data_IF_120386429006
#
_entry.id   IF_120386429006
#
_cell.length_a   1.000
_cell.length_b   1.000
_cell.length_c   1.000
_cell.angle_alpha   90.00
_cell.angle_beta   90.00
_cell.angle_gamma   90.00
#
_symmetry.space_group_name_H-M   'P 1'
#
loop_
_entity.id
_entity.type
_entity.pdbx_description
1 polymer ?
#
# COMPACT_ATOMS: atom_id res chain seq x y z
N UNK A 1 37.49 95.95 38.92
CA UNK A 1 37.17 94.59 38.10
C UNK A 1 37.59 92.97 38.83
N UNK A 2 36.85 92.32 38.93
CA UNK A 2 35.24 92.43 38.75
C UNK A 2 34.56 91.16 39.43
N UNK A 3 34.32 91.40 40.70
CA UNK A 3 33.46 90.51 41.80
C UNK A 3 31.52 89.64 40.80
N UNK A 4 31.47 90.50 40.04
CA UNK A 4 30.53 89.98 39.34
C UNK A 4 30.66 88.52 38.35
N UNK A 5 31.90 88.33 37.59
CA UNK A 5 31.83 87.11 36.92
C UNK A 5 32.17 86.13 37.94
N UNK A 6 32.69 85.92 39.07
CA UNK A 6 32.52 84.69 39.70
C UNK A 6 31.27 83.98 40.08
N UNK A 7 30.03 85.29 40.52
CA UNK A 7 29.07 84.72 40.99
C UNK A 7 28.13 84.19 39.76
N UNK A 8 28.58 84.82 38.70
CA UNK A 8 27.60 84.28 37.08
C UNK A 8 28.32 82.50 37.28
N UNK A 9 29.65 82.00 36.66
CA UNK A 9 30.21 81.14 36.61
C UNK A 9 29.89 80.09 37.76
N UNK A 10 29.77 80.03 38.86
CA UNK A 10 29.15 79.12 39.86
C UNK A 10 27.23 78.95 39.89
N UNK A 11 26.67 80.02 39.05
CA UNK A 11 25.25 79.91 39.71
C UNK A 11 24.75 79.14 37.56
N UNK A 12 25.84 79.08 36.59
CA UNK A 12 25.81 78.63 35.33
C UNK A 12 25.80 77.07 35.55
N UNK A 13 26.68 76.42 36.37
CA UNK A 13 27.46 75.54 36.57
C UNK A 13 26.13 74.39 37.12
N UNK A 14 25.58 75.56 38.65
CA UNK A 14 24.47 74.85 39.28
C UNK A 14 23.38 74.53 38.33
N UNK A 15 22.72 75.32 37.42
CA UNK A 15 21.29 74.58 36.82
C UNK A 15 21.52 74.23 35.88
N UNK A 16 23.08 74.25 35.29
CA UNK A 16 23.28 72.65 34.42
C UNK A 16 23.35 71.78 34.86
N UNK A 17 23.92 71.23 36.51
CA UNK A 17 23.95 70.02 37.06
C UNK A 17 22.29 69.93 36.82
N UNK A 18 21.50 70.68 37.82
CA UNK A 18 19.77 70.26 37.87
C UNK A 18 19.35 69.93 36.89
N UNK A 19 19.32 70.56 35.61
CA UNK A 19 19.51 70.07 33.92
C UNK A 19 19.27 68.60 33.62
N UNK A 20 20.86 68.46 33.90
CA UNK A 20 21.41 67.05 33.75
C UNK A 20 20.46 65.97 34.74
N UNK A 21 20.38 66.43 36.00
CA UNK A 21 19.72 65.46 37.04
C UNK A 21 18.21 65.48 36.25
N UNK A 22 17.70 66.86 36.09
CA UNK A 22 16.25 66.20 35.73
C UNK A 22 15.91 65.45 34.32
N UNK A 23 16.93 65.67 33.13
CA UNK A 23 16.83 64.65 32.47
C UNK A 23 17.28 63.35 32.31
N UNK A 24 18.09 63.23 33.18
CA UNK A 24 18.22 61.21 33.80
C UNK A 24 17.19 60.96 34.46
N UNK A 25 16.47 61.57 35.13
CA UNK A 25 15.39 61.13 35.99
C UNK A 25 13.78 60.79 34.72
N UNK A 26 13.72 62.13 33.56
CA UNK A 26 12.92 61.57 33.05
C UNK A 26 13.41 60.43 31.94
N UNK A 27 14.62 60.14 31.70
CA UNK A 27 14.87 59.35 30.84
C UNK A 27 14.68 57.62 31.83
N UNK A 28 15.24 57.79 33.18
CA UNK A 28 14.95 56.63 33.93
C UNK A 28 13.53 56.25 33.61
N UNK A 29 12.45 56.96 33.99
CA UNK A 29 11.01 56.86 34.13
C UNK A 29 10.55 56.54 32.92
N UNK A 30 11.15 56.89 31.79
CA UNK A 30 10.86 56.25 30.63
C UNK A 30 11.14 54.82 30.36
N UNK A 31 12.30 54.35 30.85
CA UNK A 31 12.98 53.11 31.04
C UNK A 31 11.81 52.48 31.66
N UNK A 32 11.60 52.77 33.14
CA UNK A 32 10.90 52.29 33.91
C UNK A 32 9.39 51.41 33.60
N UNK A 33 9.07 52.69 32.49
CA UNK A 33 7.52 52.46 31.83
C UNK A 33 7.41 51.19 30.92
N UNK A 34 8.61 51.53 30.15
CA UNK A 34 8.71 50.55 28.93
C UNK A 34 9.18 49.17 29.27
N UNK A 35 9.84 49.01 30.73
CA UNK A 35 10.19 47.47 31.09
C UNK A 35 9.35 47.04 31.73
N UNK A 36 8.35 47.75 32.72
CA UNK A 36 6.83 47.64 32.97
C UNK A 36 6.10 47.00 31.83
N UNK A 37 6.14 47.93 31.05
CA UNK A 37 5.00 47.61 29.40
C UNK A 37 5.62 46.55 28.61
N UNK A 38 6.65 45.81 28.93
CA UNK A 38 7.74 44.73 28.29
C UNK A 38 7.33 43.53 29.13
N UNK A 39 7.11 43.44 30.49
CA UNK A 39 6.61 42.41 31.37
C UNK A 39 4.95 42.48 31.22
N UNK A 40 4.29 43.33 31.28
CA UNK A 40 2.58 43.13 30.94
C UNK A 40 2.29 42.73 29.44
N UNK A 41 3.25 42.44 28.91
CA UNK A 41 2.73 41.95 27.56
C UNK A 41 3.28 40.83 27.36
N UNK A 42 4.20 40.25 28.08
CA UNK A 42 4.59 38.60 28.59
C UNK A 42 4.27 37.70 28.99
N UNK A 43 2.48 38.32 30.02
CA UNK A 43 1.89 38.06 31.53
C UNK A 43 0.80 37.97 29.97
N UNK A 44 0.21 38.27 29.01
CA UNK A 44 -1.15 38.48 28.54
C UNK A 44 -0.82 37.36 27.53
N UNK A 45 0.19 36.40 27.46
CA UNK A 45 0.24 35.06 26.33
C UNK A 45 -1.33 34.64 27.23
N UNK A 46 -1.82 33.79 25.55
CA UNK A 46 -2.99 32.72 25.84
C UNK A 46 -2.19 31.45 26.99
N UNK A 47 -2.78 31.19 27.82
CA UNK A 47 -2.58 29.52 28.49
C UNK A 47 -3.21 28.53 27.19
N UNK A 48 -2.54 28.52 26.83
CA UNK A 48 -2.95 26.85 25.54
C UNK A 48 -3.04 25.86 26.50
N UNK A 49 -4.03 26.07 26.70
CA UNK A 49 -4.65 24.81 27.39
C UNK A 49 -5.02 23.32 26.44
N UNK A 50 -3.98 22.30 26.47
CA UNK A 50 -4.04 21.55 25.99
C UNK A 50 -5.28 20.70 26.71
N UNK A 51 -6.18 20.72 25.23
CA UNK A 51 -7.65 19.98 25.82
C UNK A 51 -7.71 18.28 25.67
N UNK A 52 -7.00 18.00 27.69
CA UNK A 52 -7.62 16.52 27.52
C UNK A 52 -9.09 15.60 27.78
N UNK A 53 -9.07 14.50 26.93
CA UNK A 53 -10.41 13.84 26.97
C UNK A 53 -9.48 12.82 27.89
N UNK A 54 -10.67 12.02 28.41
CA UNK A 54 -10.55 10.73 29.30
C UNK A 54 -12.06 10.26 29.31
N UNK A 55 -11.89 9.06 29.72
CA UNK A 55 -12.65 7.99 28.90
C UNK A 55 -12.93 6.88 30.42
N UNK A 56 -14.29 6.81 30.44
CA UNK A 56 -14.78 6.22 31.87
C UNK A 56 -14.92 4.58 31.29
N UNK A 57 -14.17 3.77 31.99
CA UNK A 57 -13.87 2.34 31.43
C UNK A 57 -15.33 1.40 32.01
N UNK A 58 -15.96 2.30 33.02
CA UNK A 58 -16.99 1.77 33.86
C UNK A 58 -18.26 1.65 32.98
N UNK A 59 -18.07 2.80 32.06
CA UNK A 59 -19.72 2.70 31.22
C UNK A 59 -19.83 1.92 29.99
N UNK A 60 -18.41 0.92 29.93
CA UNK A 60 -18.53 -0.47 29.04
C UNK A 60 -18.80 -1.48 30.01
N UNK A 61 -20.00 -2.60 28.94
CA UNK A 61 -20.81 -3.24 29.25
C UNK A 61 -20.15 -4.28 30.55
N UNK A 62 -19.12 -5.04 30.12
CA UNK A 62 -18.39 -5.82 30.81
C UNK A 62 -16.81 -4.68 31.84
N UNK A 63 -17.29 -4.06 31.93
CA UNK A 63 -16.41 -3.02 32.18
C UNK A 63 -15.39 -3.22 33.65
N UNK A 64 -15.08 -4.10 34.21
CA UNK A 64 -13.65 -4.19 35.36
C UNK A 64 -12.16 -5.04 34.19
N UNK A 65 -11.74 -3.80 34.26
CA UNK A 65 -9.95 -4.06 33.92
C UNK A 65 -9.78 -3.96 32.29
N UNK A 66 -10.09 -3.03 31.00
CA UNK A 66 -10.07 -2.57 29.99
C UNK A 66 -9.56 -1.66 29.92
N UNK A 67 -8.09 -1.34 29.05
CA UNK A 67 -7.05 -0.55 29.75
C UNK A 67 -7.47 0.20 27.94
N UNK A 68 -8.10 1.24 28.37
CA UNK A 68 -8.96 2.78 27.47
C UNK A 68 -7.71 3.30 27.34
N UNK A 69 -6.22 3.69 27.88
CA UNK A 69 -5.52 4.85 27.71
C UNK A 69 -5.08 5.57 26.03
N UNK A 70 -5.55 4.05 25.27
CA UNK A 70 -4.93 4.30 23.66
C UNK A 70 -6.25 4.81 23.53
N UNK A 71 -7.57 5.60 23.51
CA UNK A 71 -8.32 6.18 22.90
C UNK A 71 -7.83 7.49 23.07
N UNK A 72 -7.80 7.65 25.18
CA UNK A 72 -7.92 8.82 25.02
C UNK A 72 -6.65 9.42 24.49
N UNK A 73 -5.48 9.19 24.04
CA UNK A 73 -4.36 9.78 23.31
C UNK A 73 -5.32 9.60 21.39
N UNK A 74 -6.31 9.39 21.43
CA UNK A 74 -6.76 9.55 19.77
C UNK A 74 -6.76 7.78 18.70
N UNK A 75 -6.15 7.10 19.46
CA UNK A 75 -5.56 6.01 18.74
C UNK A 75 -6.64 4.76 19.13
N UNK A 76 -6.40 3.76 18.29
CA UNK A 76 -7.14 2.81 18.20
C UNK A 76 -6.07 1.28 18.50
N UNK A 77 -7.41 0.23 18.42
CA UNK A 77 -6.27 -1.08 19.31
C UNK A 77 -5.80 -1.45 17.39
N UNK A 78 -4.76 -2.14 17.69
CA UNK A 78 -4.03 -3.03 17.11
C UNK A 78 -5.36 -4.57 17.00
N UNK A 79 -4.70 -4.95 15.84
CA UNK A 79 -5.68 -6.00 15.23
C UNK A 79 -6.30 -6.11 13.82
N UNK A 80 -7.47 -6.84 13.37
CA UNK A 80 -7.70 -7.07 12.03
C UNK A 80 -8.70 -6.19 11.64
N UNK A 81 -8.61 -5.32 10.43
CA UNK A 81 -9.42 -4.55 10.09
C UNK A 81 -10.18 -4.67 8.61
N UNK A 82 -11.06 -4.77 8.06
CA UNK A 82 -11.56 -4.81 6.64
C UNK A 82 -11.23 -2.98 6.34
N UNK A 83 -10.82 -2.87 5.42
CA UNK A 83 -10.58 -1.53 4.77
C UNK A 83 -10.14 -2.05 3.08
N UNK A 84 -11.03 -0.68 2.62
CA UNK A 84 -10.08 -0.01 1.21
C UNK A 84 -8.89 0.61 1.40
N UNK A 85 -8.15 0.33 0.04
CA UNK A 85 -6.61 0.21 0.19
C UNK A 85 -6.58 1.12 -1.01
N UNK A 86 -6.20 2.48 -0.87
CA UNK A 86 -6.40 3.96 -2.02
C UNK A 86 -4.71 3.76 -2.16
N UNK A 87 -4.24 3.84 -3.40
CA UNK A 87 -2.87 3.63 -3.92
C UNK A 87 -2.90 5.14 -4.37
N UNK A 88 -2.10 6.15 -4.00
CA UNK A 88 -2.17 7.75 -4.88
C UNK A 88 -3.59 8.08 -5.09
N UNK A 89 -4.20 7.74 -4.09
CA UNK A 89 -5.62 8.49 -4.65
C UNK A 89 -6.89 7.17 -5.27
N UNK A 90 -6.01 6.71 -6.18
CA UNK A 90 -7.07 5.18 -6.34
C UNK A 90 -7.41 4.17 -5.35
N UNK A 91 -8.51 3.52 -5.09
CA UNK A 91 -8.87 2.42 -4.81
C UNK A 91 -8.01 1.00 -5.68
N UNK A 92 -7.60 0.44 -5.02
CA UNK A 92 -7.07 -0.91 -5.83
C UNK A 92 -7.37 -2.25 -5.15
N UNK A 93 -7.52 -2.03 -4.08
CA UNK A 93 -8.29 -3.36 -2.82
C UNK A 93 -9.03 -3.18 -2.05
N UNK A 94 -10.47 -4.19 -1.58
CA UNK A 94 -10.70 -3.99 -0.23
C UNK A 94 -10.82 -5.88 0.58
N UNK A 95 -9.89 -5.68 1.71
CA UNK A 95 -9.39 -6.52 2.24
C UNK A 95 -9.69 -6.44 3.82
N UNK A 96 -9.30 -7.42 4.91
CA UNK A 96 -8.73 -7.38 6.07
C UNK A 96 -7.01 -7.44 6.03
N UNK A 97 -6.76 -6.54 6.90
CA UNK A 97 -5.44 -5.99 7.12
C UNK A 97 -5.04 -6.46 8.49
N UNK A 98 -4.25 -6.63 9.03
CA UNK A 98 -3.78 -6.45 10.12
C UNK A 98 -3.02 -5.15 10.74
N UNK A 99 -3.26 -5.02 11.57
CA UNK A 99 -2.77 -3.38 12.06
C UNK A 99 -1.66 -3.55 13.29
N UNK A 100 -0.68 -3.08 13.66
CA UNK A 100 0.71 -2.91 14.77
C UNK A 100 0.06 -1.64 15.16
N UNK A 101 0.43 -1.44 16.25
CA UNK A 101 0.50 -0.34 17.10
C UNK A 101 1.93 0.30 17.09
N UNK A 102 2.20 0.91 16.36
CA UNK A 102 3.67 2.07 16.62
C UNK A 102 3.27 3.57 16.64
N UNK A 103 4.44 3.79 17.15
CA UNK A 103 5.04 5.76 18.22
C UNK A 103 5.58 6.64 16.41
N UNK A 104 4.84 7.32 16.22
CA UNK A 104 5.31 8.41 15.14
C UNK A 104 6.38 9.48 16.19
N UNK A 105 7.29 10.11 14.99
CA UNK A 105 8.53 10.57 15.45
C UNK A 105 8.22 11.58 16.92
N UNK A 106 7.43 12.13 17.04
CA UNK A 106 6.40 12.34 18.29
C UNK A 106 6.25 11.80 19.59
N UNK A 107 6.02 10.92 19.39
CA UNK A 107 5.98 9.64 20.27
C UNK A 107 4.36 9.30 20.22
N UNK A 108 3.21 9.66 19.28
CA UNK A 108 1.78 9.63 19.53
C UNK A 108 1.75 8.00 18.44
N UNK A 109 0.70 7.39 19.08
CA UNK A 109 0.27 5.71 18.51
C UNK A 109 -0.09 5.91 17.37
N UNK A 110 0.14 5.07 16.33
CA UNK A 110 -0.56 5.29 14.78
C UNK A 110 -0.19 3.73 14.83
N UNK A 111 -1.69 3.18 13.82
CA UNK A 111 -1.95 2.05 13.86
C UNK A 111 -0.88 1.66 11.85
N UNK A 112 -0.09 0.76 12.04
CA UNK A 112 0.74 0.51 11.20
C UNK A 112 0.37 -0.67 10.28
N UNK A 113 -0.20 -1.01 9.33
CA UNK A 113 -0.45 -1.96 8.27
C UNK A 113 0.80 -3.26 8.14
N UNK A 114 0.69 -4.25 8.34
CA UNK A 114 1.07 -5.11 7.43
C UNK A 114 0.78 -5.79 6.25
N UNK A 115 1.84 -5.46 5.46
CA UNK A 115 1.48 -5.85 4.03
C UNK A 115 2.50 -6.32 3.70
N UNK A 116 2.46 -7.95 3.28
CA UNK A 116 3.01 -8.82 2.29
C UNK A 116 3.65 -8.50 1.05
N UNK A 117 4.50 -9.29 0.44
CA UNK A 117 5.14 -9.19 -0.74
C UNK A 117 4.49 -9.40 -1.79
N UNK A 118 3.31 -10.19 -1.61
CA UNK A 118 2.21 -10.51 -2.65
C UNK A 118 1.13 -9.17 -2.90
N UNK A 119 1.07 -8.63 -1.52
CA UNK A 119 0.28 -7.98 -1.84
C UNK A 119 0.47 -6.42 -2.11
N UNK A 120 2.14 -6.03 -1.60
CA UNK A 120 2.95 -4.88 -2.44
C UNK A 120 3.18 -5.11 -3.66
N UNK A 121 3.25 -6.05 -4.49
CA UNK A 121 3.15 -6.89 -5.58
C UNK A 121 2.39 -6.78 -6.60
N UNK A 122 1.15 -6.98 -5.89
CA UNK A 122 -0.29 -7.06 -6.84
C UNK A 122 -0.59 -5.34 -6.35
N UNK A 123 -0.19 -4.42 -6.15
CA UNK A 123 -0.31 -3.20 -6.26
C UNK A 123 0.40 -2.38 -6.63
N UNK A 124 1.48 -2.91 -7.62
CA UNK A 124 2.24 -2.42 -8.56
C UNK A 124 3.19 -1.76 -7.79
N UNK A 125 3.69 -2.10 -6.67
CA UNK A 125 5.07 -1.46 -6.22
C UNK A 125 6.32 -2.34 -6.63
N UNK A 126 7.46 -1.74 -7.08
CA UNK A 126 8.45 -2.58 -7.05
C UNK A 126 9.54 -2.96 -5.95
N UNK A 127 9.22 -4.15 -5.61
CA UNK A 127 9.82 -4.94 -4.09
C UNK A 127 11.10 -5.29 -4.36
N UNK A 128 11.17 -5.53 -5.88
CA UNK A 128 12.98 -5.77 -6.35
C UNK A 128 13.65 -5.17 -5.92
N UNK A 129 13.15 -3.48 -6.14
CA UNK A 129 14.36 -2.33 -6.56
C UNK A 129 14.37 -2.08 -4.72
N UNK A 130 13.52 -2.56 -3.94
CA UNK A 130 13.75 -1.86 -2.29
C UNK A 130 13.29 -3.29 -1.44
N UNK A 131 14.66 -4.01 -1.78
CA UNK A 131 15.71 -5.31 -0.62
C UNK A 131 15.11 -4.62 0.82
N UNK A 132 15.26 -3.58 1.08
CA UNK A 132 15.27 -3.55 2.95
C UNK A 132 13.19 -3.14 2.83
N UNK A 133 12.36 -3.63 2.06
CA UNK A 133 11.03 -3.61 2.54
C UNK A 133 10.95 -4.42 3.26
N UNK A 134 11.65 -6.07 3.03
CA UNK A 134 11.56 -7.09 4.07
C UNK A 134 12.75 -7.55 4.85
N UNK A 135 13.79 -6.66 5.12
CA UNK A 135 15.23 -7.27 5.77
C UNK A 135 14.58 -7.82 6.86
N UNK A 136 15.54 -8.97 7.35
CA UNK A 136 15.44 -9.29 8.67
C UNK A 136 16.24 -8.38 9.44
N UNK A 137 16.85 -7.58 9.27
CA UNK A 137 18.03 -6.89 9.99
C UNK A 137 17.15 -6.57 11.67
N UNK A 138 17.44 -7.48 12.59
CA UNK A 138 17.04 -7.44 13.67
C UNK A 138 17.81 -6.09 14.58
N UNK A 139 18.85 -5.34 13.97
CA UNK A 139 19.56 -4.51 14.67
C UNK A 139 18.78 -3.20 14.91
N UNK A 140 17.45 -3.18 14.22
CA UNK A 140 16.60 -1.86 14.41
C UNK A 140 15.06 -2.39 14.56
N UNK A 141 14.79 -2.71 14.40
CA UNK A 141 13.43 -3.95 14.84
C UNK A 141 12.48 -3.37 14.11
N UNK A 142 12.84 -3.58 12.30
CA UNK A 142 12.32 -3.27 11.54
C UNK A 142 11.30 -4.32 10.48
N UNK A 143 11.49 -5.44 10.83
CA UNK A 143 10.68 -6.22 10.25
C UNK A 143 9.84 -7.18 11.77
N UNK A 144 9.10 -6.91 11.65
CA UNK A 144 7.55 -7.24 12.67
C UNK A 144 7.02 -8.19 11.57
N UNK A 145 6.94 -9.38 12.22
CA UNK A 145 6.21 -10.50 11.71
C UNK A 145 5.22 -10.45 12.46
N UNK A 146 3.89 -10.82 11.74
CA UNK A 146 2.23 -10.98 12.29
C UNK A 146 2.36 -12.44 12.42
N UNK A 147 1.43 -12.93 13.30
CA UNK A 147 1.00 -14.37 12.86
C UNK A 147 -0.37 -14.22 12.32
N UNK A 148 -0.86 -14.71 11.70
CA UNK A 148 -2.31 -14.69 10.48
C UNK A 148 -2.32 -16.23 10.43
N UNK A 149 -3.25 -16.89 10.88
CA UNK A 149 -3.69 -18.21 10.97
C UNK A 149 -2.90 -19.05 10.78
N UNK A 150 -1.85 -19.08 12.50
CA UNK A 150 -0.74 -20.17 12.44
C UNK A 150 0.25 -19.78 11.98
N UNK A 151 0.05 -18.99 10.19
CA UNK A 151 1.45 -18.56 9.43
C UNK A 151 2.26 -17.34 10.13
N UNK A 152 3.96 -17.52 10.26
CA UNK A 152 3.91 -16.49 10.23
C UNK A 152 4.54 -15.40 8.77
N UNK A 153 3.43 -14.57 9.08
CA UNK A 153 3.76 -12.94 7.58
C UNK A 153 4.85 -12.01 8.03
N UNK A 154 5.70 -11.86 7.12
CA UNK A 154 6.76 -10.84 7.12
C UNK A 154 6.16 -9.85 6.63
N UNK A 155 5.85 -8.65 7.52
CA UNK A 155 5.44 -7.27 7.17
C UNK A 155 6.21 -6.39 6.37
N UNK A 156 6.06 -5.70 5.15
CA UNK A 156 6.76 -4.84 4.86
C UNK A 156 6.89 -3.43 5.93
N UNK A 157 8.27 -3.09 5.39
CA UNK A 157 8.91 -1.53 5.99
C UNK A 157 8.56 -0.75 4.90
N UNK A 158 7.34 -0.19 4.59
CA UNK A 158 7.53 1.16 3.71
C UNK A 158 7.81 2.12 3.77
N UNK A 159 8.56 2.65 4.66
CA UNK A 159 9.53 3.71 4.95
C UNK A 159 11.00 3.68 4.48
N UNK A 160 10.82 1.87 4.03
CA UNK A 160 12.39 1.85 2.99
C UNK A 160 12.36 2.34 1.79
N UNK A 161 10.97 2.65 0.93
CA UNK A 161 10.63 3.76 0.51
C UNK A 161 10.86 5.39 0.55
N UNK A 162 11.94 5.62 -0.50
CA UNK A 162 11.79 7.03 0.14
C UNK A 162 10.56 7.74 -0.34
N UNK A 163 10.42 9.04 0.51
CA UNK A 163 8.93 9.60 0.38
C UNK A 163 7.57 8.61 0.09
N UNK A 164 7.94 7.27 0.35
CA UNK A 164 6.46 6.33 0.84
C UNK A 164 5.95 6.79 1.60
N UNK A 165 4.29 7.31 2.04
CA UNK A 165 4.29 7.34 3.10
C UNK A 165 2.52 6.33 3.63
N UNK A 166 1.81 5.96 4.46
CA UNK A 166 0.56 5.07 4.96
C UNK A 166 0.46 6.09 6.01
N UNK A 167 -1.16 5.99 5.79
CA UNK A 167 -1.98 6.81 6.56
C UNK A 167 -3.49 5.68 6.63
N UNK A 168 -3.33 5.13 7.81
CA UNK A 168 -5.00 4.69 8.07
C UNK A 168 -6.18 5.54 8.74
N UNK A 169 -6.83 5.56 7.84
CA UNK A 169 -8.30 6.34 8.48
C UNK A 169 -8.94 5.18 8.42
N UNK A 170 -9.15 5.34 9.88
CA UNK A 170 -10.04 4.38 10.99
C UNK A 170 -11.52 4.70 10.66
N UNK A 171 -11.74 6.20 11.02
CA UNK A 171 -13.30 6.25 10.53
C UNK A 171 -14.22 6.10 9.61
N UNK A 172 -13.31 5.61 8.33
CA UNK A 172 -13.09 5.42 6.81
C UNK A 172 -13.44 4.36 6.29
N UNK A 173 -12.54 3.71 7.61
CA UNK A 173 -12.06 2.36 7.19
C UNK A 173 -11.00 1.92 5.80
N UNK A 174 -10.03 3.15 5.84
CA UNK A 174 -9.19 3.09 4.56
C UNK A 174 -7.82 3.84 4.61
N UNK A 175 -7.40 2.21 4.23
CA UNK A 175 -5.30 2.70 4.08
C UNK A 175 -5.34 3.27 3.14
N UNK A 176 -4.79 4.63 3.40
CA UNK A 176 -3.96 5.55 1.84
C UNK A 176 -2.45 5.21 1.96
N UNK A 177 -2.10 5.11 0.69
CA UNK A 177 -1.08 4.48 0.22
C UNK A 177 -0.43 5.96 -0.58
N UNK A 178 0.73 6.22 -0.51
CA UNK A 178 1.44 7.53 -1.15
C UNK A 178 2.64 6.97 -1.52
N UNK A 179 2.65 6.62 -2.98
CA UNK A 179 4.01 5.64 -3.11
C UNK A 179 4.60 6.68 -4.06
N UNK A 180 5.57 7.35 -4.47
CA UNK A 180 6.23 7.81 -5.46
C UNK A 180 6.37 6.91 -6.88
N UNK A 181 5.87 7.46 -8.18
CA UNK A 181 6.03 7.06 -9.03
C UNK A 181 6.89 6.02 -9.52
N UNK A 182 8.64 6.27 -9.17
CA UNK A 182 9.43 5.46 -9.63
C UNK A 182 9.62 4.23 -8.95
N UNK A 183 8.85 4.02 -7.70
CA UNK A 183 8.89 3.05 -7.34
C UNK A 183 7.65 2.15 -7.68
N UNK A 184 6.66 2.54 -8.21
CA UNK A 184 5.67 1.74 -8.83
C UNK A 184 5.98 1.25 -10.45
N UNK A 185 5.45 0.17 -10.62
CA UNK A 185 5.78 -0.40 -11.91
C UNK A 185 4.62 0.13 -13.21
N UNK A 186 5.53 0.21 -14.06
CA UNK A 186 4.32 0.79 -15.09
C UNK A 186 3.06 0.13 -15.57
N UNK A 187 2.15 1.07 -15.18
CA UNK A 187 0.73 0.06 -15.56
C UNK A 187 0.64 -0.18 -17.37
N UNK A 188 1.22 -1.38 -17.30
CA UNK A 188 1.20 -1.61 -18.74
C UNK A 188 -0.39 -2.35 -19.04
N UNK A 189 -1.40 -1.67 -18.82
CA UNK A 189 -2.82 -1.91 -19.23
C UNK A 189 -2.98 -3.18 -19.58
N UNK A 190 -3.31 -4.43 -19.19
CA UNK A 190 -3.69 -5.70 -19.30
C UNK A 190 -2.39 -6.87 -19.35
N UNK A 191 -1.27 -6.37 -18.76
CA UNK A 191 -0.63 -7.57 -18.26
C UNK A 191 -0.48 -7.49 -16.85
N UNK A 192 -1.01 -8.57 -15.96
CA UNK A 192 -0.49 -9.30 -14.80
C UNK A 192 1.12 -8.93 -14.69
N UNK A 193 1.72 -8.48 -13.05
CA UNK A 193 3.20 -9.32 -13.11
C UNK A 193 2.99 -10.45 -12.83
N UNK A 194 4.75 -10.59 -13.03
CA UNK A 194 4.80 -11.96 -13.50
C UNK A 194 4.80 -12.79 -12.11
N UNK A 195 5.21 -12.04 -11.24
CA UNK A 195 4.81 -13.03 -9.57
C UNK A 195 3.58 -13.17 -9.63
N UNK A 196 2.09 -13.02 -10.48
CA UNK A 196 1.11 -13.53 -10.03
C UNK A 196 0.52 -14.77 -11.18
N UNK A 197 1.59 -14.45 -12.11
CA UNK A 197 0.52 -15.74 -13.24
C UNK A 197 0.96 -17.30 -12.22
N UNK A 198 -0.16 -17.87 -12.07
CA UNK A 198 -0.57 -19.15 -11.97
C UNK A 198 -0.19 -20.08 -12.84
N UNK A 199 0.59 -21.15 -12.68
CA UNK A 199 1.12 -22.54 -13.62
C UNK A 199 -0.99 -23.18 -13.91
N UNK A 200 -1.73 -22.60 -13.22
CA UNK A 200 -3.00 -23.22 -12.47
C UNK A 200 -3.19 -24.52 -11.62
N UNK A 201 -3.85 -25.86 -11.91
CA UNK A 201 -3.99 -26.62 -10.92
C UNK A 201 -3.59 -27.99 -12.10
N UNK A 202 -3.21 -29.15 -11.58
CA UNK A 202 -3.53 -30.45 -11.95
C UNK A 202 -4.39 -31.02 -12.46
N UNK A 203 -4.58 -31.44 -13.47
CA UNK A 203 -6.13 -31.30 -14.68
C UNK A 203 -6.12 -32.75 -15.64
N UNK A 204 -6.81 -32.92 -15.86
CA UNK A 204 -6.97 -34.06 -16.98
C UNK A 204 -8.66 -32.99 -17.87
N UNK A 205 -8.20 -33.24 -19.19
CA UNK A 205 -9.42 -32.06 -19.72
C UNK A 205 -9.52 -33.07 -20.98
N UNK A 206 -10.98 -33.17 -21.13
CA UNK A 206 -11.22 -33.87 -22.69
C UNK A 206 -12.28 -32.92 -23.33
N UNK A 207 -12.07 -32.29 -24.63
CA UNK A 207 -13.14 -32.33 -25.40
C UNK A 207 -13.27 -32.78 -26.67
N UNK A 208 -14.76 -32.96 -27.03
CA UNK A 208 -15.26 -33.75 -27.97
C UNK A 208 -16.18 -32.86 -28.88
N UNK A 209 -16.18 -33.31 -30.12
CA UNK A 209 -17.25 -32.57 -31.19
C UNK A 209 -17.47 -33.53 -32.44
N UNK A 210 -18.57 -34.27 -32.21
CA UNK A 210 -19.22 -35.54 -32.95
C UNK A 210 -20.50 -34.81 -34.07
N UNK A 211 -20.10 -35.01 -35.42
CA UNK A 211 -20.47 -34.49 -36.63
C UNK A 211 -21.34 -35.74 -37.40
N UNK A 212 -22.34 -36.04 -37.85
CA UNK A 212 -22.76 -37.26 -38.69
C UNK A 212 -23.61 -35.99 -39.99
N UNK A 213 -23.26 -36.33 -40.92
CA UNK A 213 -23.55 -35.87 -42.30
C UNK A 213 -23.99 -37.13 -43.46
N UNK A 214 -25.44 -36.92 -44.01
CA UNK A 214 -26.12 -38.07 -44.73
C UNK A 214 -26.63 -37.23 -45.72
N UNK A 215 -26.38 -37.67 -47.04
CA UNK A 215 -26.67 -37.11 -48.15
C UNK A 215 -27.24 -38.55 -49.18
N UNK A 216 -28.39 -37.59 -49.86
CA UNK A 216 -28.93 -38.60 -50.32
C UNK A 216 -29.38 -37.91 -51.98
N UNK A 217 -28.98 -38.65 -52.98
CA UNK A 217 -29.53 -38.29 -53.74
C UNK A 217 -30.57 -38.87 -54.74
N UNK A 218 -31.55 -38.33 -55.30
CA UNK A 218 -32.99 -38.73 -55.29
C UNK A 218 -33.08 -38.33 -57.16
N UNK A 219 -32.70 -39.80 -58.13
CA UNK A 219 -32.34 -39.97 -59.43
C UNK A 219 -32.81 -41.29 -60.21
N UNK A 220 -32.50 -41.47 -61.59
CA UNK A 220 -32.51 -42.91 -62.11
C UNK A 220 -30.77 -43.49 -61.46
N UNK A 221 -30.88 -44.29 -60.23
CA UNK A 221 -29.70 -44.67 -59.09
C UNK A 221 -29.64 -43.88 -58.43
N UNK A 222 -30.22 -43.93 -57.72
CA UNK A 222 -30.71 -43.59 -55.69
C UNK A 222 -29.31 -44.22 -54.96
N UNK A 223 -28.50 -43.01 -54.56
CA UNK A 223 -27.51 -43.54 -53.80
C UNK A 223 -27.41 -42.70 -52.78
N UNK A 224 -27.31 -43.26 -51.50
CA UNK A 224 -27.01 -42.35 -49.85
C UNK A 224 -25.61 -42.56 -49.64
N UNK A 225 -25.13 -41.65 -48.88
CA UNK A 225 -23.71 -41.38 -48.58
C UNK A 225 -23.66 -41.03 -46.86
N UNK A 226 -23.00 -41.13 -45.98
CA UNK A 226 -23.28 -41.20 -44.45
C UNK A 226 -21.75 -40.95 -44.18
N UNK A 227 -21.26 -40.04 -43.34
CA UNK A 227 -20.34 -39.88 -42.91
C UNK A 227 -19.93 -39.39 -40.96
N UNK A 228 -19.49 -39.52 -40.67
CA UNK A 228 -19.15 -39.81 -39.27
C UNK A 228 -17.84 -38.96 -38.83
N UNK A 229 -18.19 -37.96 -37.95
CA UNK A 229 -16.87 -37.75 -37.84
C UNK A 229 -16.64 -37.06 -36.00
N UNK A 230 -15.65 -37.82 -35.41
CA UNK A 230 -15.43 -37.44 -34.25
C UNK A 230 -14.11 -37.37 -33.91
N UNK A 231 -14.29 -35.69 -33.08
CA UNK A 231 -12.94 -35.50 -32.53
C UNK A 231 -12.86 -35.16 -31.34
N UNK A 232 -11.44 -35.99 -31.06
CA UNK A 232 -10.90 -35.88 -29.51
C UNK A 232 -9.68 -35.26 -29.22
N UNK A 233 -10.07 -34.15 -27.88
CA UNK A 233 -8.82 -33.24 -27.59
C UNK A 233 -8.87 -33.47 -25.91
N UNK A 234 -7.56 -34.78 -25.90
CA UNK A 234 -7.44 -35.04 -24.83
C UNK A 234 -6.29 -34.16 -24.08
N UNK A 235 -6.10 -33.58 -23.05
CA UNK A 235 -4.91 -32.66 -22.77
C UNK A 235 -4.55 -32.97 -21.08
N UNK A 236 -3.87 -32.80 -20.56
CA UNK A 236 -2.84 -33.17 -19.27
C UNK A 236 -2.62 -31.64 -18.60
N UNK A 237 -2.87 -31.08 -17.63
CA UNK A 237 -1.86 -29.98 -16.76
C UNK A 237 -1.37 -30.76 -15.58
N UNK A 238 0.16 -30.38 -15.45
CA UNK A 238 0.94 -30.90 -14.33
C UNK A 238 1.92 -29.65 -14.35
N UNK A 239 1.55 -28.55 -13.44
CA UNK A 239 2.34 -27.51 -12.95
C UNK A 239 2.06 -26.39 -14.84
N UNK A 240 3.35 -26.23 -14.52
CA UNK A 240 3.73 -25.25 -15.93
C UNK A 240 3.78 -26.03 -17.56
N UNK A 241 3.43 -27.60 -16.99
CA UNK A 241 3.64 -27.98 -18.36
C UNK A 241 2.23 -28.31 -18.69
N UNK A 242 2.01 -28.26 -20.36
CA UNK A 242 0.27 -28.52 -20.73
C UNK A 242 0.52 -29.74 -22.06
N UNK A 243 0.15 -30.72 -21.71
CA UNK A 243 0.46 -31.70 -22.60
C UNK A 243 -1.57 -31.37 -23.64
N UNK A 244 -0.69 -31.67 -25.34
CA UNK A 244 -2.08 -31.35 -26.11
C UNK A 244 -2.22 -32.48 -26.80
N UNK A 245 -3.46 -33.17 -27.15
CA UNK A 245 -3.81 -33.77 -28.44
C UNK A 245 -4.82 -33.62 -29.86
N UNK A 246 -4.90 -33.85 -30.52
CA UNK A 246 -5.94 -33.73 -31.32
C UNK A 246 -5.99 -35.15 -31.86
N UNK A 247 -7.21 -35.59 -32.26
CA UNK A 247 -7.65 -37.30 -33.26
C UNK A 247 -8.67 -36.69 -33.45
N UNK A 248 -8.77 -37.28 -34.66
CA UNK A 248 -9.94 -37.50 -35.61
C UNK A 248 -10.05 -38.68 -35.71
N UNK A 249 -11.44 -39.19 -35.45
CA UNK A 249 -11.62 -40.51 -36.22
C UNK A 249 -13.09 -39.99 -36.96
N UNK A 250 -13.20 -40.44 -38.45
CA UNK A 250 -13.76 -40.53 -39.33
C UNK A 250 -14.09 -41.64 -40.42
N UNK A 251 -15.61 -41.84 -40.87
CA UNK A 251 -16.21 -43.03 -41.34
C UNK A 251 -16.97 -42.44 -42.31
N UNK A 252 -17.03 -43.04 -43.40
CA UNK A 252 -17.06 -43.01 -44.79
C UNK A 252 -18.33 -44.02 -45.27
N UNK A 253 -19.34 -44.13 -45.32
CA UNK A 253 -19.96 -45.26 -46.01
C UNK A 253 -19.88 -46.52 -45.61
N UNK A 254 -19.30 -47.38 -46.64
CA UNK A 254 -18.80 -48.30 -46.22
C UNK A 254 -17.38 -48.53 -46.17
N UNK A 255 -16.81 -47.82 -45.94
CA UNK A 255 -15.65 -47.52 -45.37
C UNK A 255 -15.08 -48.18 -44.39
N UNK A 256 -13.60 -48.92 -44.33
CA UNK A 256 -13.08 -48.54 -42.59
C UNK A 256 -13.35 -46.90 -41.78
N UNK A 257 -13.41 -46.86 -40.46
CA UNK A 257 -12.91 -45.70 -39.74
C UNK A 257 -11.76 -45.60 -39.86
N UNK A 258 -10.93 -44.51 -40.21
CA UNK A 258 -9.43 -43.75 -40.23
C UNK A 258 -9.34 -42.87 -38.96
N UNK A 259 -8.34 -43.53 -38.11
CA UNK A 259 -7.62 -42.08 -36.84
C UNK A 259 -6.93 -41.59 -37.48
N UNK A 260 -6.65 -40.22 -37.27
CA UNK A 260 -6.09 -39.23 -37.46
C UNK A 260 -5.18 -38.08 -36.52
N UNK A 261 -4.37 -37.93 -36.22
CA UNK A 261 -3.35 -37.48 -35.14
C UNK A 261 -3.14 -35.92 -35.86
N UNK A 262 -3.63 -35.01 -35.92
CA UNK A 262 -2.69 -33.65 -36.46
C UNK A 262 -1.48 -33.24 -35.73
N UNK A 263 -1.82 -33.27 -34.39
CA UNK A 263 -0.80 -33.05 -33.49
C UNK A 263 -0.75 -33.92 -32.16
N UNK A 264 0.14 -33.32 -31.57
CA UNK A 264 0.67 -33.95 -29.99
C UNK A 264 2.03 -33.37 -30.04
N UNK A 265 1.78 -32.51 -28.72
CA UNK A 265 2.71 -31.81 -28.41
C UNK A 265 2.73 -31.29 -27.19
N UNK A 266 3.53 -30.81 -26.32
CA UNK A 266 3.75 -30.56 -24.71
C UNK A 266 4.49 -29.08 -24.82
N UNK A 267 3.85 -27.96 -23.97
CA UNK A 267 4.45 -26.70 -24.00
C UNK A 267 4.20 -26.46 -22.72
N UNK A 268 5.65 -25.34 -22.37
CA UNK A 268 5.91 -24.79 -20.84
C UNK A 268 6.01 -23.23 -21.47
N UNK A 269 5.88 -22.44 -20.70
CA UNK A 269 6.08 -20.94 -20.34
C UNK A 269 7.63 -20.61 -19.67
N UNK A 270 8.61 -19.92 -20.32
CA UNK A 270 9.92 -19.93 -19.72
C UNK A 270 9.81 -18.45 -19.79
N UNK A 271 9.15 -18.34 -18.47
CA UNK A 271 8.77 -16.72 -17.93
C UNK A 271 9.79 -15.47 -17.75
N UNK A 272 11.33 -15.84 -17.60
CA UNK A 272 12.67 -15.22 -17.57
C UNK A 272 13.02 -14.82 -18.97
N UNK A 273 12.69 -15.54 -20.10
CA UNK A 273 12.73 -15.41 -21.33
C UNK A 273 12.25 -14.90 -22.52
N UNK A 274 10.65 -14.62 -21.33
CA UNK A 274 9.74 -14.44 -21.93
C UNK A 274 9.23 -14.69 -23.47
N UNK A 275 9.43 -16.25 -23.20
CA UNK A 275 8.99 -17.30 -24.24
C UNK A 275 8.08 -18.69 -24.21
N UNK A 276 8.01 -19.34 -24.78
CA UNK A 276 7.35 -20.41 -24.62
C UNK A 276 8.17 -21.34 -25.31
N UNK A 277 7.85 -22.56 -24.94
CA UNK A 277 8.85 -24.17 -25.61
C UNK A 277 7.69 -25.11 -26.00
N UNK A 278 7.45 -25.85 -26.75
CA UNK A 278 6.82 -26.19 -27.28
C UNK A 278 8.10 -27.64 -27.74
N UNK A 279 7.34 -28.54 -27.45
CA UNK A 279 8.36 -30.05 -27.98
C UNK A 279 6.99 -30.66 -28.32
N UNK A 280 7.57 -31.15 -29.33
CA UNK A 280 6.07 -32.47 -30.29
C UNK A 280 5.83 -32.62 -31.59
N UNK A 281 4.90 -33.06 -32.16
CA UNK A 281 4.37 -32.82 -33.38
C UNK A 281 3.34 -32.09 -34.23
N UNK A 282 3.36 -30.89 -34.14
CA UNK A 282 2.64 -29.83 -34.93
C UNK A 282 3.18 -30.13 -36.47
N UNK A 283 1.56 -30.26 -36.77
CA UNK A 283 1.70 -30.44 -38.45
C UNK A 283 1.58 -29.04 -38.78
#
# INVERSE_FOLDING_TARGET
>A
MNKSNRLFCLTLTRVSLIMIEARIKKWLQIYLVLIIGLICLGMIGPYAHAKSYSFDATQLGEGKNVDISIFEQGGQLPGIYLVDIILNGVQIDSRKVTFHLENDAKGNPFLQACLTREQLVRYGIKVEDYPRLFSTDNRNGLSKSSKLEGSTIQCAYLSAIPQATETFQFNRQQLLLSIPQKALRLNFQGIAPQELWDDGIPAFLLNYNTSTYRSEYQGNGSSAMNVINVQLEPGLNLGPWRFRNLTNWQKQGKSEGEWQTPYTYVERGLYSLKSRLMLGCIV
#
